data_IF_292062352284
#
_entry.id   IF_292062352284
#
_cell.length_a   1.000
_cell.length_b   1.000
_cell.length_c   1.000
_cell.angle_alpha   90.00
_cell.angle_beta   90.00
_cell.angle_gamma   90.00
#
_symmetry.space_group_name_H-M   'P 1'
#
loop_
_entity.id
_entity.type
_entity.pdbx_description
1 polymer ?
#
# COMPACT_ATOMS: atom_id res chain seq x y z
N UNK A 1 -8.44 34.93 13.36
CA UNK A 1 -8.09 33.61 13.74
C UNK A 1 -7.78 32.57 12.25
N UNK A 2 -7.55 32.97 11.05
CA UNK A 2 -7.24 32.65 9.84
C UNK A 2 -5.92 31.71 9.79
N UNK A 3 -4.72 31.67 10.24
CA UNK A 3 -3.86 30.86 10.26
C UNK A 3 -4.16 29.47 10.68
N UNK A 4 -4.55 28.75 11.39
CA UNK A 4 -4.56 27.78 11.95
C UNK A 4 -5.70 26.83 10.84
N UNK A 5 -6.64 27.42 10.15
CA UNK A 5 -7.26 26.87 9.03
C UNK A 5 -6.38 26.74 7.55
N UNK A 6 -5.73 27.69 7.00
CA UNK A 6 -4.61 27.60 5.94
C UNK A 6 -3.67 26.34 6.57
N UNK A 7 -3.13 26.07 7.88
CA UNK A 7 -2.10 25.37 7.75
C UNK A 7 -2.58 23.80 7.89
N UNK A 8 -4.12 23.66 8.57
CA UNK A 8 -4.75 22.36 8.21
C UNK A 8 -5.16 22.09 6.71
N UNK A 9 -5.07 23.16 6.14
CA UNK A 9 -6.00 22.66 4.83
C UNK A 9 -4.96 22.52 3.97
N UNK A 10 -3.73 23.03 4.01
CA UNK A 10 -2.09 22.62 3.00
C UNK A 10 -1.65 21.20 3.97
N UNK A 11 -1.99 21.05 5.02
CA UNK A 11 -1.43 19.25 5.32
C UNK A 11 -2.58 18.27 5.11
N UNK A 12 -3.81 18.89 4.85
CA UNK A 12 -4.54 17.68 4.21
C UNK A 12 -4.06 17.87 2.19
N UNK A 13 -3.67 18.81 1.54
CA UNK A 13 -3.83 18.41 0.51
C UNK A 13 -1.88 17.78 0.08
N UNK A 14 -0.95 17.85 1.61
CA UNK A 14 0.21 16.95 1.00
C UNK A 14 -0.18 15.36 2.07
N UNK A 15 -0.85 15.44 2.88
CA UNK A 15 -1.52 14.19 2.89
C UNK A 15 -2.21 13.12 1.42
N UNK A 16 -2.80 14.12 0.96
CA UNK A 16 -3.41 13.83 -0.49
C UNK A 16 -2.32 12.92 -0.94
N UNK A 17 -1.37 14.33 -1.72
CA UNK A 17 -0.53 14.08 -2.44
C UNK A 17 0.68 12.68 -1.87
N UNK A 18 0.75 12.56 -1.03
CA UNK A 18 1.55 11.77 -0.76
C UNK A 18 0.64 9.94 -1.19
N UNK A 19 -0.73 9.93 -0.95
CA UNK A 19 -0.82 9.22 -0.99
C UNK A 19 -1.36 9.09 -2.45
N UNK A 20 -1.88 9.66 -3.52
CA UNK A 20 -1.68 9.99 -4.81
C UNK A 20 -0.35 9.24 -5.31
N UNK A 21 0.83 9.48 -5.08
CA UNK A 21 2.01 9.02 -4.94
C UNK A 21 2.11 7.82 -4.94
N UNK A 22 1.86 7.07 -3.62
CA UNK A 22 1.95 5.77 -2.86
C UNK A 22 1.53 4.54 -3.69
N UNK A 23 -0.27 5.15 -4.10
CA UNK A 23 -1.08 4.43 -5.36
C UNK A 23 -0.18 4.01 -6.51
N UNK A 24 0.20 5.38 -7.16
CA UNK A 24 0.73 5.79 -8.50
C UNK A 24 2.03 4.63 -8.57
N UNK A 25 2.81 4.58 -7.42
CA UNK A 25 4.30 3.60 -7.57
C UNK A 25 4.07 2.60 -6.75
N UNK A 26 2.44 2.03 -6.93
CA UNK A 26 2.07 0.88 -5.96
C UNK A 26 3.47 -0.49 -6.69
N UNK A 27 3.77 -0.47 -8.22
CA UNK A 27 4.82 -1.57 -7.73
C UNK A 27 6.29 -1.64 -7.73
N UNK A 28 6.42 -0.22 -7.06
CA UNK A 28 7.57 -0.09 -7.06
C UNK A 28 8.66 -0.18 -5.74
N UNK A 29 7.65 -0.25 -4.72
CA UNK A 29 7.72 -0.77 -3.28
C UNK A 29 7.08 -1.94 -2.82
N UNK A 30 5.82 -2.32 -3.56
CA UNK A 30 5.03 -3.74 -3.63
C UNK A 30 5.70 -4.47 -3.84
N UNK A 31 6.50 -5.05 -5.37
CA UNK A 31 7.67 -6.01 -5.70
C UNK A 31 9.02 -6.22 -4.83
N UNK A 32 9.28 -5.39 -4.29
CA UNK A 32 10.39 -5.61 -3.30
C UNK A 32 9.99 -6.01 -2.23
N UNK A 33 8.82 -5.39 -1.93
CA UNK A 33 8.28 -5.93 -0.36
C UNK A 33 8.09 -7.81 -0.47
N UNK A 34 7.57 -8.10 -1.52
CA UNK A 34 6.81 -9.21 -2.08
C UNK A 34 8.11 -10.15 -1.79
N UNK A 35 9.16 -9.86 -2.92
CA UNK A 35 10.25 -10.60 -2.90
C UNK A 35 11.07 -11.23 -1.76
N UNK A 36 11.08 -9.76 -0.67
CA UNK A 36 12.37 -10.09 0.43
C UNK A 36 10.97 -11.02 1.84
N UNK A 37 10.02 -10.62 1.50
CA UNK A 37 8.77 -10.95 2.79
C UNK A 37 8.76 -12.40 2.00
N UNK A 38 8.96 -12.83 0.73
CA UNK A 38 8.74 -14.31 0.61
C UNK A 38 9.77 -15.10 0.84
N UNK A 39 10.94 -14.61 0.73
CA UNK A 39 12.64 -15.01 1.12
C UNK A 39 12.49 -15.05 2.47
N UNK A 40 11.74 -14.41 3.67
CA UNK A 40 12.42 -14.19 4.82
C UNK A 40 11.54 -15.16 5.55
N UNK A 41 9.88 -15.62 4.35
CA UNK A 41 9.09 -16.46 5.23
C UNK A 41 9.66 -17.83 4.87
N UNK A 42 10.30 -18.05 4.26
CA UNK A 42 11.17 -19.17 3.56
C UNK A 42 12.61 -19.76 4.50
N UNK A 43 13.12 -18.71 5.14
CA UNK A 43 13.94 -18.92 6.08
C UNK A 43 13.48 -19.09 7.53
N UNK A 44 11.87 -18.29 7.85
CA UNK A 44 11.45 -18.69 9.17
C UNK A 44 10.89 -19.80 9.40
N UNK A 45 10.24 -20.60 7.96
CA UNK A 45 9.89 -21.61 7.68
C UNK A 45 10.60 -23.00 8.60
N UNK A 46 11.97 -23.41 7.79
CA UNK A 46 12.90 -24.01 8.20
C UNK A 46 13.74 -23.70 9.87
N UNK A 47 13.56 -22.35 10.51
CA UNK A 47 13.53 -22.16 11.68
C UNK A 47 12.47 -22.24 12.25
N UNK A 48 11.40 -22.59 12.03
CA UNK A 48 10.15 -23.38 12.90
C UNK A 48 9.63 -21.98 13.58
N UNK A 49 9.84 -20.69 13.34
CA UNK A 49 9.55 -19.31 13.79
C UNK A 49 8.05 -19.27 13.40
N UNK A 50 7.23 -19.83 14.08
CA UNK A 50 5.53 -19.66 13.62
C UNK A 50 5.31 -17.84 13.35
N UNK A 51 5.25 -17.34 14.50
CA UNK A 51 5.28 -16.09 14.72
C UNK A 51 5.85 -15.21 13.64
N UNK A 52 6.96 -15.22 13.21
CA UNK A 52 7.63 -14.33 12.57
C UNK A 52 6.86 -15.03 10.65
N UNK A 53 6.95 -16.25 10.85
CA UNK A 53 6.26 -17.02 9.17
C UNK A 53 5.02 -15.88 9.12
N UNK A 54 3.84 -16.26 9.89
CA UNK A 54 2.77 -15.77 9.97
C UNK A 54 3.05 -13.94 9.74
N UNK A 55 3.94 -13.58 10.23
CA UNK A 55 3.74 -11.96 9.70
C UNK A 55 4.68 -12.23 8.36
N UNK A 56 5.65 -12.16 8.15
CA UNK A 56 6.25 -11.99 6.68
C UNK A 56 5.58 -12.73 5.55
N UNK A 57 4.51 -13.65 6.17
CA UNK A 57 3.69 -14.55 5.02
C UNK A 57 2.55 -13.44 4.99
N UNK A 58 1.56 -12.76 5.80
CA UNK A 58 1.08 -11.74 5.67
C UNK A 58 1.37 -10.47 4.54
N UNK A 59 2.41 -10.40 4.90
CA UNK A 59 3.12 -9.33 4.29
C UNK A 59 3.37 -9.39 2.96
N UNK A 60 4.11 -10.63 2.53
CA UNK A 60 4.25 -11.01 1.26
C UNK A 60 2.77 -10.73 0.07
N UNK A 61 1.70 -11.77 1.08
CA UNK A 61 -0.11 -11.64 0.68
C UNK A 61 -0.21 -10.46 0.46
N UNK A 62 -0.41 -9.64 0.98
CA UNK A 62 -0.56 -7.76 1.31
C UNK A 62 0.20 -7.30 -0.31
N UNK A 63 1.36 -7.19 -0.42
CA UNK A 63 2.38 -6.93 -1.24
C UNK A 63 2.31 -7.15 -2.48
N UNK A 64 1.94 -8.67 -2.60
CA UNK A 64 1.01 -9.06 -4.17
C UNK A 64 -0.58 -8.74 -4.39
N UNK A 65 -1.02 -8.96 -3.16
CA UNK A 65 -2.69 -8.64 -3.66
C UNK A 65 -2.38 -7.13 -4.24
N UNK A 66 -1.84 -5.99 -3.71
CA UNK A 66 -1.42 -4.68 -4.24
C UNK A 66 -0.59 -4.85 -5.56
N UNK A 67 0.08 -5.62 -5.77
CA UNK A 67 1.05 -5.91 -7.36
C UNK A 67 -0.06 -5.89 -8.39
N UNK A 68 -1.29 -7.28 -7.98
CA UNK A 68 -2.17 -7.74 -8.63
C UNK A 68 -3.10 -7.06 -8.93
N UNK A 69 -3.43 -6.19 -7.90
CA UNK A 69 -4.45 -5.21 -7.94
C UNK A 69 -4.26 -3.84 -8.81
N UNK A 70 -3.24 -3.42 -9.05
CA UNK A 70 -2.39 -2.64 -10.00
C UNK A 70 -2.45 -2.64 -11.25
N UNK A 71 -1.50 -4.30 -11.47
CA UNK A 71 -2.36 -4.88 -12.73
C UNK A 71 -3.47 -4.57 -13.57
N UNK A 72 -4.60 -5.33 -12.70
CA UNK A 72 -6.00 -5.67 -13.10
C UNK A 72 -6.55 -4.22 -13.50
N UNK A 73 -6.14 -3.27 -12.37
CA UNK A 73 -6.51 -1.52 -12.85
C UNK A 73 -6.25 -0.89 -14.19
N UNK A 74 -4.99 -1.67 -14.54
CA UNK A 74 -4.38 -1.14 -16.01
C UNK A 74 -3.74 0.11 -16.07
N UNK A 75 -3.36 0.15 -15.31
CA UNK A 75 -2.32 1.48 -15.39
C UNK A 75 -2.40 2.63 -13.97
N UNK A 76 -1.69 3.60 -13.89
CA UNK A 76 -0.90 4.61 -12.46
C UNK A 76 -2.66 5.39 -12.68
N UNK A 77 -3.19 5.64 -13.54
CA UNK A 77 -4.33 6.81 -13.65
C UNK A 77 -5.42 5.98 -12.89
N UNK A 78 -5.81 4.74 -13.35
CA UNK A 78 -6.89 4.12 -13.25
C UNK A 78 -6.43 3.40 -11.89
N UNK A 79 -5.80 2.78 -11.42
CA UNK A 79 -5.61 2.50 -9.49
C UNK A 79 -5.70 3.38 -9.14
N UNK A 80 -5.31 4.80 -8.92
CA UNK A 80 -5.93 5.90 -8.47
C UNK A 80 -7.33 6.18 -8.30
N UNK A 81 -8.43 6.19 -9.28
CA UNK A 81 -9.72 6.44 -9.35
C UNK A 81 -10.22 5.00 -8.62
N UNK A 82 -10.22 3.86 -9.26
CA UNK A 82 -10.17 2.70 -8.10
C UNK A 82 -10.26 2.83 -7.14
N UNK A 83 -9.02 3.40 -6.21
CA UNK A 83 -8.99 3.68 -5.00
C UNK A 83 -9.55 4.42 -4.37
N UNK A 84 -9.93 5.82 -4.76
CA UNK A 84 -10.63 6.80 -4.71
C UNK A 84 -12.27 6.49 -4.73
N UNK A 85 -12.76 5.45 -5.46
CA UNK A 85 -14.08 4.81 -5.55
C UNK A 85 -14.42 3.61 -4.30
N UNK A 86 -12.82 3.04 -4.10
CA UNK A 86 -13.05 1.96 -2.86
C UNK A 86 -12.99 2.91 -1.43
N UNK A 87 -12.32 4.48 -1.19
CA UNK A 87 -12.26 5.01 -0.13
C UNK A 87 -13.39 5.62 0.45
N UNK A 88 -14.16 6.10 -1.14
CA UNK A 88 -15.46 6.84 -1.21
C UNK A 88 -17.03 5.76 -0.56
N UNK A 89 -16.87 4.51 -1.16
CA UNK A 89 -17.75 3.37 -0.82
C UNK A 89 -17.56 3.01 0.82
N UNK A 90 -16.41 3.11 1.48
CA UNK A 90 -16.14 3.14 2.59
C UNK A 90 -16.22 4.20 3.60
N UNK A 91 -16.49 5.35 2.93
CA UNK A 91 -16.50 7.04 3.51
C UNK A 91 -18.59 6.57 4.13
N UNK A 92 -19.04 6.27 3.40
CA UNK A 92 -20.76 6.54 3.41
C UNK A 92 -21.08 5.65 4.20
#
# INVERSE_FOLDING_TARGET
MPRAFFCSINQYYFIMDEIYFLVRFTPFWSIPIFLIAAEMTYIFWIRKKKRLIIFCATVSIISFCCTVGYYVAGGPEKSVESLMQLVWYFTR
#
